data_IF_233322307000
#
_entry.id   IF_233322307000
#
_cell.length_a   1.000
_cell.length_b   1.000
_cell.length_c   1.000
_cell.angle_alpha   90.00
_cell.angle_beta   90.00
_cell.angle_gamma   90.00
#
_symmetry.space_group_name_H-M   'P 1'
#
loop_
_entity.id
_entity.type
_entity.pdbx_description
1 polymer ?
#
# COMPACT_ATOMS: atom_id res chain seq x y z
N UNK A 1 -1.03 14.66 3.29
CA UNK A 1 -2.19 13.20 3.78
C UNK A 1 -3.72 13.95 3.33
N UNK A 2 -4.31 13.43 3.11
CA UNK A 2 -6.02 13.46 2.39
C UNK A 2 -6.22 12.62 3.24
N UNK A 3 -7.71 12.96 4.19
CA UNK A 3 -8.92 12.16 4.22
C UNK A 3 -10.39 12.51 3.65
N UNK A 4 -10.70 11.62 2.92
CA UNK A 4 -11.47 11.68 2.02
C UNK A 4 -13.15 11.85 2.29
N UNK A 5 -14.02 12.46 2.33
CA UNK A 5 -15.59 12.05 2.66
C UNK A 5 -15.75 10.26 2.61
N UNK A 6 -16.74 10.10 2.67
CA UNK A 6 -17.29 8.94 2.44
C UNK A 6 -17.58 8.48 1.09
N UNK A 7 -16.95 7.57 0.65
CA UNK A 7 -17.17 7.26 -0.74
C UNK A 7 -17.38 5.82 -0.93
N UNK A 8 -18.87 5.64 -1.58
CA UNK A 8 -19.68 4.55 -1.58
C UNK A 8 -19.21 3.70 0.14
N UNK A 9 -19.61 4.32 0.98
CA UNK A 9 -19.16 3.75 2.39
C UNK A 9 -18.01 3.22 2.78
N UNK A 10 -16.90 3.77 2.11
CA UNK A 10 -15.43 4.06 2.66
C UNK A 10 -14.77 5.53 3.08
N UNK A 11 -14.03 5.85 3.56
CA UNK A 11 -13.23 6.89 3.88
C UNK A 11 -11.69 6.69 3.76
N UNK A 12 -11.65 7.26 2.51
CA UNK A 12 -9.77 6.93 1.63
C UNK A 12 -8.88 7.18 2.84
N UNK A 13 -7.96 7.28 3.22
CA UNK A 13 -6.71 8.07 4.08
C UNK A 13 -5.31 8.09 2.76
N UNK A 14 -5.00 8.81 2.36
CA UNK A 14 -4.56 8.87 0.84
C UNK A 14 -2.78 9.71 1.41
N UNK A 15 -2.03 9.23 1.48
CA UNK A 15 -0.58 9.75 1.82
C UNK A 15 0.75 8.59 2.51
N UNK A 16 1.84 9.19 2.12
CA UNK A 16 3.11 8.08 2.48
C UNK A 16 2.65 7.60 3.73
N UNK A 17 2.44 8.12 4.59
CA UNK A 17 2.14 7.36 6.11
C UNK A 17 1.05 6.14 5.76
N UNK A 18 0.80 6.03 4.97
CA UNK A 18 -0.18 4.89 4.67
C UNK A 18 0.11 3.40 4.16
N UNK A 19 1.23 3.47 3.98
CA UNK A 19 2.11 2.62 3.36
C UNK A 19 2.67 1.17 4.18
N UNK A 20 2.16 0.24 3.84
CA UNK A 20 2.28 -1.16 4.73
C UNK A 20 3.40 -1.72 4.41
N UNK A 21 4.37 -1.28 3.75
CA UNK A 21 5.42 -1.76 3.36
C UNK A 21 6.40 -0.81 4.25
N UNK A 22 6.15 -0.14 4.53
CA UNK A 22 7.29 1.63 5.11
C UNK A 22 8.18 0.88 6.18
N UNK A 23 9.57 0.22 6.30
CA UNK A 23 10.14 -0.37 7.24
C UNK A 23 10.13 0.57 8.47
N UNK A 24 9.58 1.73 8.61
CA UNK A 24 9.57 2.06 10.18
C UNK A 24 8.02 2.08 10.58
N UNK A 25 7.06 1.90 9.88
CA UNK A 25 5.91 2.67 10.28
C UNK A 25 4.94 1.07 10.04
N UNK A 26 5.60 0.20 9.32
CA UNK A 26 4.24 -0.93 9.18
C UNK A 26 3.80 -1.88 9.84
N UNK A 27 4.08 -1.99 11.43
CA UNK A 27 3.43 -2.76 12.32
C UNK A 27 2.20 -1.29 12.98
N UNK A 28 2.99 0.16 12.62
CA UNK A 28 1.68 0.98 12.88
C UNK A 28 0.42 0.84 11.84
N UNK A 29 0.54 0.80 10.91
CA UNK A 29 -0.24 0.78 10.20
C UNK A 29 -1.19 -0.89 9.84
N UNK A 30 -0.40 -1.54 10.61
CA UNK A 30 -1.10 -2.97 11.13
C UNK A 30 -1.93 -2.92 12.44
N UNK A 31 -1.04 -1.89 13.22
CA UNK A 31 -2.34 -1.94 14.29
C UNK A 31 -3.08 -0.86 14.03
N UNK A 32 -2.86 -0.03 13.34
CA UNK A 32 -4.07 0.85 12.80
C UNK A 32 -5.07 -0.02 12.54
N UNK A 33 -4.74 -0.25 10.88
CA UNK A 33 -6.19 -1.40 10.58
C UNK A 33 -6.59 -2.57 11.93
N UNK A 34 -5.98 -2.83 12.16
CA UNK A 34 -6.58 -3.77 13.35
C UNK A 34 -7.35 -2.91 14.10
N UNK A 35 -7.20 -1.91 14.71
CA UNK A 35 -8.52 -0.97 15.52
C UNK A 35 -9.58 -0.62 14.70
N UNK A 36 -9.11 -0.47 13.89
CA UNK A 36 -10.26 0.42 12.64
C UNK A 36 -11.23 -0.46 12.42
N UNK A 37 -10.98 -1.59 12.36
CA UNK A 37 -11.32 -2.89 11.15
C UNK A 37 -12.40 -3.44 12.51
N UNK A 38 -11.92 -3.77 14.12
CA UNK A 38 -12.72 -4.13 15.12
C UNK A 38 -13.83 -3.06 15.59
N UNK A 39 -13.73 -1.54 14.87
CA UNK A 39 -14.45 -0.34 15.17
C UNK A 39 -15.05 -0.33 14.26
N UNK A 40 -15.19 -0.33 12.87
CA UNK A 40 -16.03 -0.84 11.15
C UNK A 40 -16.11 -1.91 10.80
N UNK A 41 -15.53 -3.15 11.24
CA UNK A 41 -15.86 -4.05 10.03
C UNK A 41 -14.52 -4.38 9.31
N UNK A 42 -14.07 -3.59 8.80
CA UNK A 42 -13.01 -3.36 7.80
C UNK A 42 -12.31 -2.50 8.31
N UNK A 43 -10.65 -2.33 7.80
CA UNK A 43 -10.08 -1.57 7.72
C UNK A 43 -9.05 -2.38 6.97
N UNK A 44 -8.29 -1.53 5.78
CA UNK A 44 -7.17 -2.19 4.55
C UNK A 44 -6.19 -0.98 4.31
N UNK A 45 -4.89 -1.21 4.04
CA UNK A 45 -4.11 -0.40 3.42
C UNK A 45 -3.49 -0.70 2.41
N UNK A 46 -3.11 -0.06 1.34
CA UNK A 46 -2.00 -0.17 0.04
C UNK A 46 -0.93 0.55 -0.98
N UNK A 47 -0.40 -0.08 -0.79
CA UNK A 47 0.59 0.74 -1.41
C UNK A 47 0.71 0.07 -3.14
N UNK A 48 1.17 0.82 -4.13
CA UNK A 48 0.94 0.59 -5.70
C UNK A 48 2.20 1.60 -5.91
N UNK A 49 3.01 1.12 -6.26
CA UNK A 49 4.24 2.04 -7.19
C UNK A 49 4.14 1.77 -8.79
N UNK A 50 3.28 3.03 -9.46
CA UNK A 50 3.07 3.14 -10.70
C UNK A 50 4.09 3.06 -11.71
N UNK A 51 5.42 2.95 -11.11
CA UNK A 51 6.31 2.67 -12.06
C UNK A 51 6.70 1.06 -12.22
N UNK A 52 6.14 0.02 -11.78
CA UNK A 52 6.40 -0.90 -11.36
C UNK A 52 7.52 -1.63 -10.09
N UNK A 53 7.38 -0.68 -9.17
CA UNK A 53 8.19 -0.46 -8.10
C UNK A 53 7.84 -1.20 -6.80
N UNK A 54 6.41 -1.80 -7.20
CA UNK A 54 5.66 -2.70 -6.11
C UNK A 54 4.57 -2.47 -5.67
N UNK A 55 4.14 -3.32 -4.96
CA UNK A 55 2.69 -3.75 -4.28
C UNK A 55 3.22 -4.41 -2.55
N UNK A 56 2.07 -3.36 -2.31
CA UNK A 56 1.77 -4.27 -0.98
C UNK A 56 0.03 -4.31 -0.78
N UNK A 57 -0.41 -5.20 0.29
CA UNK A 57 -1.52 -5.26 0.79
C UNK A 57 -1.49 -5.59 2.44
N UNK A 58 -2.26 -5.13 2.85
CA UNK A 58 -2.95 -5.20 4.88
C UNK A 58 -4.48 -5.27 4.74
N UNK A 59 -5.16 -6.31 4.87
CA UNK A 59 -6.63 -6.70 4.92
C UNK A 59 -6.90 -7.07 6.07
N UNK A 60 -7.52 -5.88 7.10
CA UNK A 60 -7.60 -6.69 8.43
C UNK A 60 -9.12 -6.65 8.61
N UNK A 61 -9.97 -7.82 9.60
CA UNK A 61 -11.63 -7.70 9.14
C UNK A 61 -11.45 -7.96 11.04
N UNK A 62 -12.64 -6.73 11.17
CA UNK A 62 -13.55 -7.47 12.97
C UNK A 62 -12.11 -7.49 13.83
N UNK A 63 -11.26 -6.70 13.82
CA UNK A 63 -9.58 -6.50 14.63
C UNK A 63 -9.19 -7.50 14.56
N UNK A 64 -8.82 -8.74 13.43
CA UNK A 64 -8.02 -9.28 13.26
C UNK A 64 -7.34 -8.92 11.83
N UNK A 65 -5.80 -9.30 11.11
CA UNK A 65 -5.17 -8.84 10.16
C UNK A 65 -5.31 -10.48 9.51
N UNK A 66 -6.25 -10.55 8.21
CA UNK A 66 -6.96 -11.57 7.48
C UNK A 66 -5.47 -11.90 6.52
N UNK A 67 -4.70 -10.85 5.93
CA UNK A 67 -3.85 -11.27 4.95
C UNK A 67 -2.76 -9.82 5.37
N UNK A 68 -1.67 -10.16 5.10
CA UNK A 68 -0.24 -8.78 4.79
C UNK A 68 0.85 -9.70 3.47
N UNK A 69 1.00 -9.06 2.78
CA UNK A 69 2.08 -8.66 1.93
C UNK A 69 2.36 -8.44 1.25
N UNK A 70 3.46 -7.72 0.76
CA UNK A 70 4.75 -6.79 0.44
C UNK A 70 5.28 -7.76 -0.85
N UNK A 71 5.19 -6.90 -2.05
CA UNK A 71 6.73 -7.30 -3.14
C UNK A 71 6.89 -5.65 -3.61
N UNK A 72 8.26 -5.40 -3.17
CA UNK A 72 8.88 -4.52 -3.70
C UNK A 72 9.92 -4.60 -4.21
N UNK A 73 10.22 -5.54 -4.16
CA UNK A 73 11.60 -6.11 -4.28
C UNK A 73 12.94 -6.44 -3.60
N UNK A 74 12.40 -5.68 -2.16
CA UNK A 74 13.34 -5.64 -1.10
C UNK A 74 13.42 -6.86 -0.20
N UNK A 75 14.54 -7.85 0.57
CA UNK A 75 14.57 -8.61 0.85
C UNK A 75 13.73 -8.54 2.32
N UNK A 76 13.30 -7.65 2.50
CA UNK A 76 12.90 -7.08 4.15
C UNK A 76 10.68 -7.60 3.65
N UNK A 77 10.73 -7.93 2.83
CA UNK A 77 9.20 -7.98 1.98
C UNK A 77 8.73 -9.37 2.49
N UNK A 78 9.68 -10.28 2.92
CA UNK A 78 9.85 -11.91 3.05
C UNK A 78 8.65 -11.67 4.83
N UNK A 79 9.51 -11.11 5.69
CA UNK A 79 8.91 -10.74 6.88
C UNK A 79 7.73 -10.19 6.79
N UNK A 80 6.93 -9.70 5.90
CA UNK A 80 6.02 -8.73 5.64
C UNK A 80 4.41 -9.50 5.36
N UNK A 81 4.79 -10.72 4.79
CA UNK A 81 3.89 -12.11 4.36
C UNK A 81 3.54 -12.53 5.89
N UNK A 82 2.32 -11.91 6.24
CA UNK A 82 1.41 -12.74 6.95
C UNK A 82 -0.26 -13.19 6.70
N UNK A 83 -0.23 -14.77 7.26
CA UNK A 83 -1.61 -15.07 6.93
C UNK A 83 -1.53 -15.67 5.50
N UNK A 84 -2.63 -16.61 5.13
CA UNK A 84 -2.75 -17.25 4.24
C UNK A 84 -3.21 -16.75 2.84
N UNK A 85 -2.54 -16.78 1.85
CA UNK A 85 -2.74 -15.94 0.39
C UNK A 85 -4.33 -15.52 0.32
N UNK A 86 -4.75 -14.78 -0.01
CA UNK A 86 -6.39 -14.28 -0.67
C UNK A 86 -6.45 -15.11 -2.19
N UNK A 87 -8.09 -15.28 -1.45
CA UNK A 87 -8.60 -16.28 -2.86
C UNK A 87 -8.11 -15.73 -4.23
N UNK A 88 -8.44 -14.54 -4.17
CA UNK A 88 -7.46 -13.45 -5.58
C UNK A 88 -6.03 -14.14 -5.78
N UNK A 89 -4.94 -14.19 -5.04
CA UNK A 89 -3.64 -14.64 -4.99
C UNK A 89 -3.68 -16.22 -5.25
N UNK A 90 -4.37 -17.05 -4.56
CA UNK A 90 -4.69 -18.06 -5.14
C UNK A 90 -4.85 -18.64 -6.49
N UNK A 91 -5.65 -17.67 -6.88
CA UNK A 91 -6.06 -18.31 -8.11
C UNK A 91 -5.12 -17.36 -9.17
N UNK A 92 -4.26 -16.50 -9.03
CA UNK A 92 -3.08 -16.35 -9.66
C UNK A 92 -1.50 -17.00 -10.06
N UNK A 93 -1.54 -17.42 -8.37
CA UNK A 93 -0.88 -18.56 -8.47
C UNK A 93 -0.89 -20.11 -9.49
N UNK A 94 -2.24 -19.98 -9.40
CA UNK A 94 -2.50 -21.45 -9.73
C UNK A 94 -2.78 -21.09 -11.51
N UNK A 95 -2.77 -19.89 -12.14
CA UNK A 95 -2.74 -19.78 -13.54
C UNK A 95 -1.10 -19.59 -13.98
N UNK A 96 0.00 -19.52 -12.68
CA UNK A 96 1.27 -19.57 -12.96
C UNK A 96 1.83 -20.89 -13.03
N UNK A 97 0.86 -22.07 -12.47
CA UNK A 97 1.35 -23.12 -12.52
C UNK A 97 1.52 -23.32 -10.97
N UNK A 98 1.77 -22.37 -10.20
CA UNK A 98 2.33 -22.35 -9.05
C UNK A 98 1.33 -23.05 -7.99
N UNK A 99 1.71 -23.77 -6.92
CA UNK A 99 0.84 -24.05 -5.97
C UNK A 99 0.06 -22.72 -5.20
N UNK A 100 -1.12 -22.74 -4.76
CA UNK A 100 -2.10 -22.22 -4.25
C UNK A 100 -1.63 -21.29 -2.78
N UNK A 101 -0.98 -22.20 -2.01
CA UNK A 101 -0.56 -21.81 -0.69
C UNK A 101 0.75 -21.65 -1.41
N UNK A 102 1.30 -20.60 -0.18
CA UNK A 102 2.43 -20.19 -0.07
C UNK A 102 3.12 -20.73 0.63
N UNK A 103 4.41 -21.64 0.63
CA UNK A 103 5.49 -21.84 1.14
C UNK A 103 7.00 -21.09 1.20
N UNK A 104 7.70 -20.06 2.40
CA UNK A 104 8.39 -19.22 2.46
C UNK A 104 9.74 -20.25 1.88
N UNK A 105 9.32 -21.62 2.06
CA UNK A 105 11.14 -22.50 1.66
C UNK A 105 11.15 -22.60 -0.07
N UNK A 106 9.67 -22.36 -0.51
CA UNK A 106 9.98 -22.23 -1.89
C UNK A 106 10.35 -20.48 -2.80
N UNK A 107 10.33 -19.17 -1.95
CA UNK A 107 10.71 -18.30 -2.06
C UNK A 107 11.91 -17.97 -3.14
N UNK A 108 13.31 -18.39 -3.03
CA UNK A 108 14.28 -18.73 -4.49
C UNK A 108 14.00 -19.38 -5.58
N UNK A 109 13.38 -20.28 -5.48
CA UNK A 109 12.95 -21.27 -6.60
C UNK A 109 12.33 -20.24 -7.51
N UNK A 110 13.05 -21.14 -9.19
CA UNK A 110 12.87 -20.04 -10.18
C UNK A 110 11.21 -19.95 -10.44
N UNK A 111 10.38 -20.73 -10.41
CA UNK A 111 8.93 -20.55 -10.44
C UNK A 111 8.60 -19.44 -9.93
N UNK A 112 9.20 -19.09 -8.57
CA UNK A 112 8.53 -18.06 -7.88
C UNK A 112 8.45 -16.53 -8.07
N UNK A 113 9.64 -16.39 -9.54
CA UNK A 113 10.07 -15.65 -9.82
C UNK A 113 8.82 -14.65 -11.06
N UNK A 114 8.23 -15.50 -11.58
CA UNK A 114 7.07 -15.44 -11.88
C UNK A 114 5.42 -14.86 -11.27
N UNK A 115 5.88 -15.33 -9.99
CA UNK A 115 5.01 -14.56 -8.96
C UNK A 115 5.08 -13.39 -8.73
N UNK A 116 6.63 -13.02 -8.04
CA UNK A 116 7.30 -11.65 -7.76
C UNK A 116 6.80 -10.73 -9.07
N UNK A 117 6.79 -10.59 -10.23
CA UNK A 117 6.84 -10.21 -11.14
C UNK A 117 4.94 -10.21 -11.62
N UNK A 118 4.54 -10.98 -11.27
CA UNK A 118 2.82 -10.73 -11.20
C UNK A 118 2.45 -9.83 -9.98
N UNK A 119 3.01 -10.03 -8.74
CA UNK A 119 2.63 -9.44 -7.06
C UNK A 119 2.79 -8.24 -7.22
N UNK A 120 4.40 -7.38 -7.93
CA UNK A 120 4.40 -5.99 -7.77
C UNK A 120 3.53 -5.44 -8.12
N UNK A 121 2.20 -5.90 -9.27
CA UNK A 121 1.17 -5.36 -9.99
C UNK A 121 0.09 -5.58 -9.06
N UNK A 122 0.25 -6.31 -8.02
CA UNK A 122 -1.46 -6.81 -7.83
C UNK A 122 -2.18 -6.36 -6.88
N UNK A 123 -1.87 -5.19 -5.44
CA UNK A 123 -2.11 -3.97 -5.43
C UNK A 123 -4.21 -3.50 -5.65
N UNK A 124 -3.65 -3.08 -6.72
CA UNK A 124 -4.68 -2.09 -6.93
C UNK A 124 -6.25 -3.40 -7.22
N UNK A 125 -5.64 -4.75 -8.06
CA UNK A 125 -6.78 -5.88 -8.26
C UNK A 125 -7.10 -6.36 -6.88
N UNK A 126 -6.53 -6.59 -5.94
CA UNK A 126 -6.79 -6.76 -4.22
C UNK A 126 -7.25 -5.60 -3.87
N UNK A 127 -7.35 -4.75 -3.99
CA UNK A 127 -8.53 -3.72 -3.37
C UNK A 127 -9.79 -3.37 -3.94
N UNK A 128 -9.71 -3.77 -5.39
CA UNK A 128 -11.24 -3.41 -5.90
C UNK A 128 -12.26 -4.04 -5.63
N UNK A 129 -12.32 -5.41 -5.16
CA UNK A 129 -13.48 -6.45 -4.54
C UNK A 129 -13.56 -6.28 -3.11
N UNK A 130 -12.61 -5.92 -2.10
CA UNK A 130 -12.89 -5.74 -0.96
C UNK A 130 -12.54 -4.45 -0.26
N UNK A 131 -12.71 -2.98 -1.01
CA UNK A 131 -13.53 -1.94 -0.27
C UNK A 131 -13.65 -0.98 -1.86
N UNK A 132 -13.37 0.39 -1.69
CA UNK A 132 -13.67 1.31 -2.78
C UNK A 132 -12.03 1.91 -2.92
N UNK A 133 -11.70 1.62 -4.65
CA UNK A 133 -9.70 1.67 -4.97
C UNK A 133 -10.43 3.58 -5.03
N UNK A 134 -9.29 4.10 -5.09
CA UNK A 134 -8.64 5.29 -5.60
C UNK A 134 -9.17 5.60 -7.04
N UNK A 135 -8.65 4.48 -7.73
CA UNK A 135 -8.22 4.37 -9.27
C UNK A 135 -9.42 4.38 -10.22
N UNK A 136 -10.23 3.47 -9.13
CA UNK A 136 -12.19 3.51 -9.68
C UNK A 136 -13.43 4.74 -9.07
N UNK A 137 -13.15 5.72 -8.81
CA UNK A 137 -13.75 6.74 -8.50
C UNK A 137 -13.98 7.29 -9.71
N UNK A 138 -15.50 7.23 -10.08
CA UNK A 138 -16.02 8.32 -11.08
C UNK A 138 -16.83 9.33 -10.48
N UNK A 139 -17.16 9.82 -11.48
CA UNK A 139 -18.80 11.16 -11.67
C UNK A 139 -19.84 10.34 -10.72
N UNK A 140 -20.15 9.18 -10.71
CA UNK A 140 -21.24 8.74 -9.95
C UNK A 140 -20.82 8.06 -8.85
N UNK A 141 -20.20 7.70 -8.32
CA UNK A 141 -19.40 7.53 -6.55
C UNK A 141 -20.30 8.14 -5.76
N UNK A 142 -20.83 7.70 -4.79
CA UNK A 142 -21.83 8.58 -3.83
C UNK A 142 -20.85 9.23 -2.86
N UNK A 143 -20.85 10.18 -2.66
CA UNK A 143 -19.64 10.96 -1.58
C UNK A 143 -20.87 11.71 -0.46
N UNK A 144 -19.98 11.30 0.84
CA UNK A 144 -21.14 12.16 1.78
C UNK A 144 -20.27 12.96 2.79
N UNK A 145 -20.65 13.80 3.19
CA UNK A 145 -19.64 14.47 4.36
C UNK A 145 -18.33 15.48 3.51
N UNK A 146 -17.13 15.86 4.51
CA UNK A 146 -16.31 16.42 3.68
C UNK A 146 -14.98 15.94 4.32
N UNK A 147 -14.22 15.78 3.21
CA UNK A 147 -12.19 15.56 3.13
C UNK A 147 -11.88 16.69 3.71
N UNK A 148 -10.66 16.20 4.71
CA UNK A 148 -9.86 16.93 4.98
C UNK A 148 -8.17 16.39 4.81
N UNK A 149 -7.25 17.98 4.79
CA UNK A 149 -6.54 17.96 4.43
C UNK A 149 -5.26 18.20 5.15
N UNK A 150 -4.18 17.15 5.44
CA UNK A 150 -3.30 17.87 6.35
C UNK A 150 -2.27 18.63 5.93
N UNK A 151 -1.72 20.13 6.77
CA UNK A 151 -0.86 20.85 6.14
C UNK A 151 0.49 20.10 6.58
N UNK A 152 1.52 19.52 5.32
CA UNK A 152 2.62 19.30 5.80
C UNK A 152 3.34 20.48 5.42
N UNK A 153 4.89 20.80 6.37
CA UNK A 153 5.46 21.96 6.35
C UNK A 153 6.02 22.10 4.94
N UNK A 154 6.06 22.84 4.13
CA UNK A 154 6.90 23.07 2.99
C UNK A 154 8.33 22.54 3.10
N UNK A 155 8.69 21.77 1.98
CA UNK A 155 10.32 21.32 1.75
C UNK A 155 11.11 22.59 1.75
N UNK A 156 11.68 22.86 2.62
CA UNK A 156 12.60 23.84 2.38
C UNK A 156 13.65 23.13 1.44
N UNK A 157 13.51 24.45 0.44
CA UNK A 157 14.27 23.92 -0.84
C UNK A 157 16.03 24.64 0.23
N UNK A 158 17.02 23.39 -0.28
CA UNK A 158 18.43 24.00 0.20
C UNK A 158 18.81 25.47 -0.46
N UNK A 159 19.05 26.29 0.40
CA UNK A 159 19.34 27.42 -0.78
C UNK A 159 20.30 27.01 -0.89
N UNK A 160 20.48 27.47 -2.27
CA UNK A 160 21.53 27.27 -3.28
C UNK A 160 22.88 28.45 -2.85
N UNK A 161 23.84 28.18 -2.68
CA UNK A 161 25.07 29.02 -2.56
C UNK A 161 24.49 30.08 -3.46
N UNK A 162 24.60 31.77 -2.39
CA UNK A 162 24.43 32.94 -3.02
C UNK A 162 25.54 33.50 -4.06
N UNK A 163 24.89 33.20 -4.90
CA UNK A 163 25.95 34.19 -5.68
C UNK A 163 26.02 35.61 -6.00
N UNK A 164 26.67 36.05 -5.06
CA UNK A 164 26.89 37.52 -4.54
C UNK A 164 28.16 38.08 -4.36
N UNK A 165 28.42 38.18 -5.71
CA UNK A 165 30.10 39.30 -5.48
C UNK A 165 31.05 39.62 -4.93
N UNK A 166 32.22 38.67 -5.81
CA UNK A 166 33.52 39.26 -5.66
C UNK A 166 34.00 39.99 -6.87
N UNK A 167 33.47 41.04 -7.04
CA UNK A 167 33.91 41.74 -7.92
C UNK A 167 34.61 43.16 -7.31
N UNK A 168 36.24 43.65 -7.60
CA UNK A 168 36.82 44.46 -7.30
C UNK A 168 37.55 44.91 -5.68
N UNK A 169 38.24 45.00 -5.16
CA UNK A 169 39.58 45.35 -5.83
C UNK A 169 40.91 45.39 -5.12
N UNK A 170 41.93 45.12 -5.65
CA UNK A 170 43.73 45.81 -5.08
C UNK A 170 44.63 45.13 -6.12
#
# INVERSE_FOLDING_TARGET
MYVSPEADGWTLVIGPWCDPSDGERCDEVMRLCTELSARYGAAQAYYHGAQGDGSAWLVAEHGSVVRRYCETGMPEDSLLALEHPLVLERAQRELLGLPPAWDASTRNDEPEDDWKWRAVELAPEVAAPLGTSPLALTAETQVRGSGVVASTPHPMHPEGPSASDDVREM
#
